data_IF_849334720843
#
_entry.id   IF_849334720843
#
_cell.length_a   1.000
_cell.length_b   1.000
_cell.length_c   1.000
_cell.angle_alpha   90.00
_cell.angle_beta   90.00
_cell.angle_gamma   90.00
#
_symmetry.space_group_name_H-M   'P 1'
#
loop_
_entity.id
_entity.type
_entity.pdbx_description
1 polymer ?
#
# COMPACT_ATOMS: atom_id res chain seq x y z
N UNK A 1 4.03 15.69 -6.23
CA UNK A 1 4.52 15.35 -5.07
C UNK A 1 4.46 14.29 -4.66
N UNK A 2 5.33 13.34 -4.45
CA UNK A 2 5.64 11.58 -4.54
C UNK A 2 5.95 11.47 -3.07
N UNK A 3 5.53 9.98 -2.74
CA UNK A 3 5.64 9.78 -1.08
C UNK A 3 5.70 8.31 -1.33
N UNK A 4 6.88 8.00 -0.40
CA UNK A 4 7.12 6.38 -0.47
C UNK A 4 6.84 5.53 0.65
N UNK A 5 6.20 4.91 1.22
CA UNK A 5 5.88 4.22 2.56
C UNK A 5 6.47 2.08 2.59
N UNK A 6 7.62 2.09 3.87
CA UNK A 6 7.83 0.69 3.67
C UNK A 6 7.60 0.38 4.70
N UNK A 7 7.18 -0.57 5.17
CA UNK A 7 7.31 -1.52 6.16
C UNK A 7 7.31 -3.08 6.50
N UNK A 8 8.13 -3.87 7.70
CA UNK A 8 8.60 -4.83 7.25
C UNK A 8 7.90 -5.51 8.76
N UNK A 9 7.01 -6.31 9.01
CA UNK A 9 6.54 -7.01 9.88
C UNK A 9 5.65 -8.19 10.15
N UNK A 10 6.19 -9.52 10.32
CA UNK A 10 5.71 -10.48 10.39
C UNK A 10 4.67 -10.66 11.69
N UNK A 11 3.74 -11.10 10.87
CA UNK A 11 2.33 -11.08 11.78
C UNK A 11 1.73 -10.34 11.60
N UNK A 12 1.82 -9.16 10.79
CA UNK A 12 1.08 -7.84 10.35
C UNK A 12 0.49 -7.65 9.74
N UNK A 13 -0.60 -6.25 9.32
CA UNK A 13 -1.79 -6.55 8.65
C UNK A 13 -0.37 -5.34 7.92
N UNK A 14 0.46 -5.73 6.91
CA UNK A 14 1.61 -4.88 6.29
C UNK A 14 0.89 -3.69 5.20
N UNK A 15 -0.39 -4.82 4.09
CA UNK A 15 -0.85 -3.83 3.44
C UNK A 15 -1.48 -3.04 4.09
N UNK A 16 -2.27 -2.97 5.32
CA UNK A 16 -3.28 -2.05 6.06
C UNK A 16 -2.35 -1.46 6.73
N UNK A 17 -1.30 -1.58 7.05
CA UNK A 17 -0.48 -0.16 7.73
C UNK A 17 0.26 0.75 6.47
N UNK A 18 0.33 0.04 4.79
CA UNK A 18 0.80 0.43 4.12
C UNK A 18 -0.22 1.75 3.77
N UNK A 19 -1.52 1.50 3.80
CA UNK A 19 -2.43 1.91 3.35
C UNK A 19 -2.38 3.06 4.02
N UNK A 20 -2.76 2.80 5.12
CA UNK A 20 -2.64 3.92 6.32
C UNK A 20 -1.45 5.12 6.35
N UNK A 21 -0.21 4.58 6.06
CA UNK A 21 0.79 5.20 5.31
C UNK A 21 0.70 6.07 4.30
N UNK A 22 0.23 5.65 3.55
CA UNK A 22 -0.05 6.36 2.44
C UNK A 22 -1.11 7.43 2.65
N UNK A 23 -2.15 7.22 3.21
CA UNK A 23 -3.27 7.61 3.49
C UNK A 23 -2.60 9.47 4.17
N UNK A 24 -1.71 9.15 5.18
CA UNK A 24 -0.83 10.27 5.59
C UNK A 24 -0.22 10.92 4.86
N UNK A 25 0.20 10.58 3.65
CA UNK A 25 0.80 11.09 2.63
C UNK A 25 0.31 11.75 1.32
N UNK A 26 -0.70 11.70 1.36
CA UNK A 26 -1.48 12.10 -0.03
C UNK A 26 -1.63 13.34 -0.31
N UNK A 27 -1.66 13.90 1.05
CA UNK A 27 -1.68 15.54 0.61
C UNK A 27 -0.95 16.48 0.28
N UNK A 28 0.11 15.23 -0.30
CA UNK A 28 1.38 16.50 -0.85
C UNK A 28 1.06 16.15 -2.29
N UNK A 29 0.08 15.91 -2.88
CA UNK A 29 -0.50 15.97 -4.44
C UNK A 29 -0.49 14.37 -4.92
N UNK A 30 -1.69 13.42 -4.94
CA UNK A 30 -1.41 12.17 -5.33
C UNK A 30 -2.15 12.58 -6.73
N UNK A 31 -1.72 11.86 -7.93
CA UNK A 31 -2.24 11.18 -8.74
C UNK A 31 -2.42 9.95 -9.55
N UNK A 32 -1.33 8.71 -8.21
CA UNK A 32 -1.74 7.27 -8.17
C UNK A 32 -1.32 7.24 -7.38
N UNK A 33 -1.71 5.57 -7.31
CA UNK A 33 -0.91 4.97 -5.74
C UNK A 33 -0.81 3.15 -5.98
N UNK A 34 0.09 2.87 -5.30
CA UNK A 34 0.24 1.37 -5.58
C UNK A 34 0.63 0.82 -3.91
N UNK A 35 0.76 -0.33 -4.02
CA UNK A 35 0.85 -1.12 -2.82
C UNK A 35 1.75 -2.66 -3.65
N UNK A 36 2.65 -2.69 -3.10
CA UNK A 36 3.57 -3.96 -3.43
C UNK A 36 3.49 -5.14 -2.12
N UNK A 37 3.16 -5.89 -1.78
CA UNK A 37 3.04 -6.76 -0.52
C UNK A 37 3.94 -8.05 -1.01
N UNK A 38 4.86 -8.47 -0.36
CA UNK A 38 5.37 -10.17 -0.71
C UNK A 38 5.21 -10.95 0.76
N UNK A 39 5.30 -12.33 0.25
CA UNK A 39 5.21 -13.33 1.63
C UNK A 39 5.87 -14.07 1.75
N UNK A 40 7.00 -13.60 1.17
CA UNK A 40 8.49 -14.32 1.06
C UNK A 40 8.18 -15.57 -0.41
N UNK A 41 7.24 -15.91 -0.45
CA UNK A 41 6.84 -16.22 -1.98
C UNK A 41 6.53 -16.23 -3.22
N UNK A 42 5.28 -15.06 -3.15
CA UNK A 42 4.87 -14.71 -3.81
C UNK A 42 4.99 -12.99 -3.86
N UNK A 43 5.12 -12.14 -4.95
CA UNK A 43 4.42 -10.75 -4.57
C UNK A 43 3.24 -10.54 -5.17
N UNK A 44 2.91 -9.77 -4.60
CA UNK A 44 1.21 -8.87 -5.02
C UNK A 44 1.31 -7.44 -5.24
N UNK A 45 0.89 -7.12 -6.41
CA UNK A 45 1.29 -5.47 -6.77
C UNK A 45 -0.53 -5.32 -7.02
N UNK A 46 -0.93 -3.91 -6.33
CA UNK A 46 -1.98 -2.95 -6.91
C UNK A 46 -1.63 -1.54 -6.89
N UNK A 47 -1.77 -1.59 -8.45
CA UNK A 47 -1.68 0.34 -8.26
C UNK A 47 -2.37 0.45 -9.23
N UNK A 48 -2.66 1.68 -9.49
CA UNK A 48 -3.60 2.52 -10.10
C UNK A 48 -4.11 3.96 -9.91
N UNK A 49 -4.82 4.47 -10.98
CA UNK A 49 -4.30 6.30 -10.90
C UNK A 49 -5.35 6.36 -9.96
N UNK A 50 -5.45 7.84 -9.06
CA UNK A 50 -6.20 8.42 -8.00
C UNK A 50 -5.68 8.36 -7.00
N UNK A 51 -6.42 9.00 -6.03
CA UNK A 51 -6.11 8.56 -4.96
C UNK A 51 -6.05 7.63 -4.43
N UNK A 52 -5.27 7.48 -2.99
CA UNK A 52 -5.11 5.98 -2.19
C UNK A 52 -6.18 5.53 -1.62
N UNK A 53 -7.44 6.99 -1.48
CA UNK A 53 -8.77 6.05 -0.82
C UNK A 53 -9.61 5.70 -1.95
N UNK A 54 -9.52 6.14 -3.44
CA UNK A 54 -9.87 5.54 -4.08
C UNK A 54 -9.49 4.22 -5.09
N UNK A 55 -8.02 4.13 -5.18
CA UNK A 55 -7.16 3.31 -5.87
C UNK A 55 -7.38 2.09 -4.80
N UNK A 56 -7.44 2.00 -3.50
CA UNK A 56 -7.57 0.96 -2.45
C UNK A 56 -8.63 0.90 -1.63
N UNK A 57 -9.47 0.25 -1.40
CA UNK A 57 -10.38 0.25 -0.50
C UNK A 57 -10.36 -0.86 0.84
N UNK A 58 -11.15 -1.09 1.78
CA UNK A 58 -10.93 -2.52 3.21
C UNK A 58 -11.13 -3.26 2.57
N UNK A 59 -11.88 -3.64 1.16
CA UNK A 59 -12.35 -4.23 0.67
C UNK A 59 -11.12 -5.54 0.18
N UNK A 60 -10.13 -4.79 -0.48
CA UNK A 60 -9.19 -5.13 -1.28
C UNK A 60 -7.95 -5.56 -0.13
N UNK A 61 -8.11 -4.60 0.62
CA UNK A 61 -6.62 -5.08 1.35
C UNK A 61 -6.29 -6.36 2.35
N UNK A 62 -7.68 -7.24 2.32
CA UNK A 62 -7.61 -8.65 3.21
C UNK A 62 -6.94 -9.57 2.16
N UNK A 63 -6.62 -9.03 1.05
CA UNK A 63 -6.22 -10.19 -0.73
C UNK A 63 -4.46 -10.11 -0.93
N UNK A 64 -4.03 -8.87 0.11
CA UNK A 64 -2.78 -8.73 0.28
C UNK A 64 -1.98 -9.17 1.27
N UNK A 65 -1.85 -9.93 1.30
CA UNK A 65 -1.23 -10.72 2.03
C UNK A 65 0.30 -11.17 2.22
N UNK A 66 1.48 -10.51 3.35
CA UNK A 66 2.32 -10.37 3.58
C UNK A 66 2.89 -10.13 4.78
N UNK A 67 4.21 -10.11 4.69
CA UNK A 67 4.62 -9.65 6.04
C UNK A 67 5.73 -8.32 5.50
N UNK A 68 6.09 -8.25 4.10
CA UNK A 68 6.72 -7.14 3.68
C UNK A 68 6.21 -6.06 2.58
N UNK A 69 6.12 -4.77 2.59
CA UNK A 69 5.12 -3.59 1.70
C UNK A 69 6.12 -2.64 1.69
N UNK A 70 6.04 -2.44 0.34
CA UNK A 70 6.37 -1.13 -0.08
C UNK A 70 5.02 -0.63 -0.77
N UNK A 71 4.82 0.67 -0.71
CA UNK A 71 3.71 1.79 -1.36
C UNK A 71 4.44 2.93 -1.65
N UNK A 72 3.87 3.61 -2.85
CA UNK A 72 3.67 5.05 -3.11
C UNK A 72 2.47 5.45 -3.65
N UNK A 73 2.91 6.75 -3.33
CA UNK A 73 1.84 7.96 -4.15
C UNK A 73 1.93 8.98 -4.63
#
# INVERSE_FOLDING_TARGET
MCGVFGIHGPQREVARLSYFGLFALQHRGQESAGIAVSDGEQLMLYKDLGMIGSVLDERRLPSLRGDLAIAHC
#
